data_IF_856323557549
#
_entry.id   IF_856323557549
#
_cell.length_a   1.000
_cell.length_b   1.000
_cell.length_c   1.000
_cell.angle_alpha   90.00
_cell.angle_beta   90.00
_cell.angle_gamma   90.00
#
_symmetry.space_group_name_H-M   'P 1'
#
loop_
_entity.id
_entity.type
_entity.pdbx_description
1 polymer ?
#
# COMPACT_ATOMS: atom_id res chain seq x y z
N UNK A 1 43.86 -36.13 -24.93
CA UNK A 1 44.80 -35.08 -24.97
C UNK A 1 45.41 -34.99 -26.21
N UNK A 2 45.25 -35.34 -27.03
CA UNK A 2 44.96 -35.21 -28.62
C UNK A 2 44.77 -33.95 -29.47
N UNK A 3 43.01 -33.74 -28.97
CA UNK A 3 42.28 -32.91 -29.63
C UNK A 3 42.25 -31.22 -29.25
N UNK A 4 43.18 -31.11 -28.08
CA UNK A 4 43.08 -29.92 -27.34
C UNK A 4 44.55 -29.39 -28.19
N UNK A 5 45.93 -30.38 -28.61
CA UNK A 5 46.93 -29.83 -29.10
C UNK A 5 46.60 -29.42 -30.51
N UNK A 6 45.78 -30.19 -31.50
CA UNK A 6 45.29 -29.93 -32.85
C UNK A 6 44.31 -28.58 -33.17
N UNK A 7 43.64 -28.10 -31.99
CA UNK A 7 43.03 -26.93 -32.00
C UNK A 7 44.32 -25.87 -31.46
N UNK A 8 44.94 -26.09 -30.81
CA UNK A 8 46.44 -24.97 -30.27
C UNK A 8 46.74 -24.51 -31.57
N UNK A 9 47.05 -25.61 -32.45
CA UNK A 9 48.02 -25.43 -33.39
C UNK A 9 47.28 -25.34 -34.37
N UNK A 10 45.91 -25.69 -34.87
CA UNK A 10 44.93 -24.52 -36.18
C UNK A 10 44.88 -23.51 -35.53
N UNK A 11 44.72 -23.04 -34.65
CA UNK A 11 44.50 -21.48 -34.01
C UNK A 11 46.02 -20.77 -34.01
N UNK A 12 47.28 -21.17 -34.35
CA UNK A 12 48.35 -20.40 -34.32
C UNK A 12 48.49 -20.10 -36.06
N UNK A 13 48.06 -21.52 -36.67
CA UNK A 13 47.96 -21.14 -38.81
C UNK A 13 46.81 -20.68 -38.48
N UNK A 14 46.20 -20.33 -38.24
CA UNK A 14 44.88 -19.24 -38.66
C UNK A 14 45.35 -17.84 -38.13
N UNK A 15 45.87 -17.30 -36.81
CA UNK A 15 46.37 -16.22 -36.41
C UNK A 15 47.41 -15.48 -37.78
N UNK A 16 48.51 -16.42 -38.04
CA UNK A 16 49.91 -15.74 -38.96
C UNK A 16 49.30 -15.83 -40.36
N UNK A 17 47.86 -16.83 -40.98
CA UNK A 17 47.56 -16.05 -42.20
C UNK A 17 46.31 -15.15 -41.99
N UNK A 18 45.81 -14.67 -40.60
CA UNK A 18 45.25 -13.04 -40.47
C UNK A 18 46.41 -12.09 -40.56
N UNK A 19 47.54 -12.42 -40.14
CA UNK A 19 48.49 -11.35 -40.11
C UNK A 19 49.24 -11.21 -41.66
N UNK A 20 48.74 -12.15 -42.13
CA UNK A 20 49.55 -11.85 -43.50
C UNK A 20 48.58 -11.07 -44.42
N UNK A 21 47.22 -11.47 -44.37
CA UNK A 21 46.05 -11.16 -45.07
C UNK A 21 45.94 -9.54 -44.89
N UNK A 22 46.13 -8.76 -42.97
CA UNK A 22 46.02 -7.68 -42.50
C UNK A 22 47.46 -6.72 -43.62
N UNK A 23 48.75 -7.43 -43.49
CA UNK A 23 49.97 -6.73 -44.29
C UNK A 23 49.02 -6.65 -45.68
N UNK A 24 49.18 -7.59 -46.38
CA UNK A 24 48.82 -7.30 -47.92
C UNK A 24 47.56 -6.37 -47.76
N UNK A 25 46.39 -6.56 -47.18
CA UNK A 25 45.48 -5.73 -47.48
C UNK A 25 45.65 -3.95 -47.05
N UNK A 26 46.94 -3.80 -46.20
CA UNK A 26 47.02 -2.73 -45.68
C UNK A 26 48.85 -1.97 -46.43
N UNK A 27 48.62 -3.05 -47.23
CA UNK A 27 49.87 -2.52 -48.46
C UNK A 27 49.11 -1.67 -49.87
N UNK A 28 48.07 -3.03 -50.00
CA UNK A 28 47.14 -2.44 -51.29
C UNK A 28 46.57 -1.05 -50.85
N UNK A 29 46.11 -0.95 -49.61
CA UNK A 29 45.22 0.77 -48.84
C UNK A 29 46.62 1.37 -49.62
N UNK A 30 47.50 1.42 -48.92
CA UNK A 30 48.62 2.50 -49.06
C UNK A 30 48.69 2.77 -51.04
N UNK A 31 49.44 1.63 -51.41
CA UNK A 31 49.25 2.01 -52.92
C UNK A 31 48.39 2.68 -53.46
N UNK A 32 46.96 2.05 -53.15
CA UNK A 32 46.06 3.08 -53.73
C UNK A 32 45.51 4.54 -53.37
N UNK A 33 46.01 4.66 -52.09
CA UNK A 33 46.17 5.93 -51.36
C UNK A 33 47.20 6.83 -52.13
N UNK A 34 48.05 6.29 -52.58
CA UNK A 34 49.22 6.90 -53.20
C UNK A 34 49.19 7.24 -55.07
N UNK A 35 48.27 6.29 -55.28
CA UNK A 35 48.05 6.99 -56.62
C UNK A 35 47.02 7.60 -56.60
N UNK A 36 45.61 7.81 -55.83
CA UNK A 36 44.75 8.63 -55.66
C UNK A 36 45.67 10.03 -55.04
N UNK A 37 46.84 10.03 -54.41
CA UNK A 37 47.44 11.33 -53.83
C UNK A 37 48.16 12.03 -55.34
N UNK A 38 48.38 11.05 -56.20
CA UNK A 38 49.47 11.57 -57.47
C UNK A 38 48.67 12.10 -58.71
N UNK A 39 46.92 10.93 -58.18
CA UNK A 39 46.51 11.60 -59.33
C UNK A 39 45.77 13.09 -59.01
N UNK A 40 45.20 13.53 -57.76
CA UNK A 40 45.31 14.64 -57.11
C UNK A 40 45.97 15.53 -57.23
N UNK A 41 47.31 15.63 -57.47
CA UNK A 41 48.51 16.42 -57.77
C UNK A 41 48.64 16.74 -59.00
N UNK A 42 48.36 15.27 -60.15
CA UNK A 42 48.31 15.69 -61.19
C UNK A 42 47.02 16.43 -62.00
N UNK A 43 45.92 16.25 -61.25
CA UNK A 43 44.73 16.78 -61.91
C UNK A 43 44.62 18.40 -61.24
N UNK A 44 45.41 18.74 -59.92
CA UNK A 44 45.38 19.86 -59.67
C UNK A 44 45.62 21.11 -60.59
N UNK A 45 46.76 20.95 -61.58
CA UNK A 45 46.68 21.13 -63.08
C UNK A 45 45.50 21.50 -63.97
N UNK A 46 44.38 20.85 -63.66
CA UNK A 46 43.59 21.25 -64.77
C UNK A 46 42.08 21.78 -64.15
N UNK A 47 42.28 22.67 -63.86
CA UNK A 47 41.07 24.03 -63.43
C UNK A 47 39.64 24.27 -64.27
N UNK A 48 39.15 23.57 -65.52
CA UNK A 48 38.21 23.91 -66.05
C UNK A 48 36.96 23.18 -65.57
N UNK A 49 35.82 24.94 -65.05
CA UNK A 49 35.03 24.39 -64.38
C UNK A 49 34.04 23.73 -65.44
N UNK A 50 33.52 21.90 -65.88
CA UNK A 50 32.41 21.41 -66.24
C UNK A 50 31.28 21.89 -65.66
N UNK A 51 30.52 21.99 -66.62
CA UNK A 51 29.11 22.05 -66.31
C UNK A 51 28.22 20.74 -66.19
N UNK A 52 27.14 20.89 -65.18
CA UNK A 52 26.62 19.86 -64.02
C UNK A 52 26.33 18.54 -65.17
N UNK A 53 25.93 18.93 -66.04
CA UNK A 53 25.41 18.03 -67.01
C UNK A 53 26.06 16.88 -67.56
N UNK A 54 27.89 17.87 -68.01
CA UNK A 54 29.13 16.87 -68.50
C UNK A 54 30.11 16.30 -67.00
N UNK A 55 29.81 16.54 -65.70
CA UNK A 55 30.35 15.78 -64.20
C UNK A 55 29.24 14.90 -64.18
N UNK A 56 27.91 14.60 -64.67
CA UNK A 56 27.38 13.42 -64.40
C UNK A 56 27.61 12.87 -65.92
N UNK A 57 27.89 13.29 -67.01
CA UNK A 57 27.98 12.26 -67.92
C UNK A 57 29.44 11.21 -67.12
N UNK A 58 30.40 12.53 -66.84
CA UNK A 58 31.64 11.57 -66.44
C UNK A 58 31.50 10.76 -65.51
N UNK A 59 30.91 11.40 -64.47
CA UNK A 59 30.38 10.25 -63.44
C UNK A 59 29.92 8.59 -63.65
N UNK A 60 28.57 8.92 -64.40
CA UNK A 60 28.26 7.74 -65.61
C UNK A 60 28.90 6.57 -65.62
N UNK A 61 29.57 7.92 -66.85
CA UNK A 61 30.70 6.89 -67.61
C UNK A 61 31.55 5.88 -66.79
N UNK A 62 32.32 6.89 -65.46
CA UNK A 62 33.08 6.24 -64.49
C UNK A 62 32.12 5.04 -63.43
N UNK A 63 31.24 5.16 -63.09
CA UNK A 63 30.22 4.16 -62.61
C UNK A 63 30.40 2.71 -63.33
N UNK A 64 29.79 2.96 -65.25
CA UNK A 64 29.81 2.06 -66.14
C UNK A 64 31.19 0.95 -66.13
N UNK A 65 32.44 2.09 -66.13
CA UNK A 65 33.29 1.51 -66.47
C UNK A 65 33.62 0.36 -64.99
N UNK A 66 33.57 1.13 -63.84
CA UNK A 66 33.76 0.45 -62.94
C UNK A 66 32.80 -0.72 -62.26
N UNK A 67 31.27 -1.23 -62.98
CA UNK A 67 31.00 -2.15 -63.23
C UNK A 67 31.68 -3.07 -64.30
N UNK A 68 31.93 -3.01 -65.60
CA UNK A 68 32.56 -3.78 -66.08
C UNK A 68 33.92 -4.41 -65.88
N UNK A 69 34.65 -3.55 -64.76
CA UNK A 69 36.08 -4.02 -64.50
C UNK A 69 35.94 -5.07 -63.15
N UNK A 70 37.21 -5.86 -63.51
CA UNK A 70 37.02 -7.44 -62.24
C UNK A 70 36.76 -6.87 -60.92
N UNK A 71 35.99 -7.28 -60.17
CA UNK A 71 36.22 -6.67 -58.78
C UNK A 71 37.01 -7.49 -57.89
N UNK A 72 37.45 -6.52 -56.87
CA UNK A 72 38.83 -7.23 -56.34
C UNK A 72 38.55 -8.14 -55.14
N UNK A 73 38.54 -9.04 -55.97
CA UNK A 73 38.48 -10.61 -54.54
C UNK A 73 39.58 -10.59 -53.52
N UNK A 74 39.08 -11.04 -52.53
CA UNK A 74 40.47 -11.56 -51.37
C UNK A 74 41.25 -13.09 -52.19
N UNK A 75 42.31 -13.16 -52.40
CA UNK A 75 43.13 -14.42 -52.69
C UNK A 75 42.90 -15.58 -51.97
N UNK A 76 42.43 -17.01 -52.69
CA UNK A 76 41.75 -17.99 -52.73
C UNK A 76 42.60 -18.87 -51.18
N UNK A 77 43.46 -18.57 -50.35
CA UNK A 77 43.60 -18.62 -49.27
C UNK A 77 43.69 -17.50 -48.15
N UNK A 78 42.81 -16.46 -48.69
CA UNK A 78 42.64 -15.08 -47.39
C UNK A 78 41.28 -15.85 -46.47
N UNK A 79 41.74 -16.09 -45.33
CA UNK A 79 40.67 -15.91 -44.32
C UNK A 79 39.03 -14.75 -44.01
N UNK A 80 39.39 -14.10 -44.86
CA UNK A 80 38.56 -12.52 -44.74
C UNK A 80 36.79 -13.23 -45.25
N UNK A 81 36.66 -13.72 -46.31
CA UNK A 81 35.57 -14.47 -46.89
C UNK A 81 34.90 -15.09 -45.42
N UNK A 82 35.53 -16.23 -44.23
CA UNK A 82 35.26 -16.82 -43.54
C UNK A 82 34.85 -15.86 -41.99
N UNK A 83 35.71 -15.22 -41.98
CA UNK A 83 35.85 -13.87 -40.95
C UNK A 83 34.13 -13.15 -41.33
N UNK A 84 34.02 -12.51 -42.56
CA UNK A 84 33.03 -11.56 -42.53
C UNK A 84 31.72 -12.27 -42.42
N UNK A 85 31.74 -13.61 -43.27
CA UNK A 85 30.42 -14.99 -42.73
C UNK A 85 30.24 -14.76 -41.16
N UNK A 86 31.04 -15.08 -40.94
CA UNK A 86 30.95 -15.39 -38.85
C UNK A 86 30.93 -14.13 -38.32
N UNK A 87 31.32 -12.58 -38.65
CA UNK A 87 30.96 -11.49 -38.46
C UNK A 87 29.17 -11.48 -38.65
N UNK A 88 28.93 -11.26 -39.69
CA UNK A 88 27.50 -11.34 -40.25
C UNK A 88 26.90 -12.16 -39.77
N UNK A 89 26.96 -13.34 -39.55
CA UNK A 89 26.03 -14.71 -38.45
C UNK A 89 26.10 -14.05 -37.49
N UNK A 90 27.17 -13.54 -36.55
CA UNK A 90 27.18 -12.94 -34.95
C UNK A 90 25.96 -11.89 -34.91
N UNK A 91 26.31 -11.13 -36.09
CA UNK A 91 25.19 -9.54 -36.42
C UNK A 91 24.02 -9.84 -36.50
N UNK A 92 23.61 -11.06 -37.54
CA UNK A 92 22.36 -11.05 -37.38
C UNK A 92 21.49 -12.20 -36.01
N UNK A 93 22.28 -12.77 -35.22
CA UNK A 93 21.76 -13.51 -34.49
C UNK A 93 21.91 -12.37 -33.43
N UNK A 94 22.32 -11.81 -33.01
CA UNK A 94 22.55 -10.53 -32.22
C UNK A 94 20.87 -9.64 -32.47
N UNK A 95 20.67 -9.20 -33.85
CA UNK A 95 19.79 -7.86 -34.28
C UNK A 95 18.59 -9.17 -33.97
N UNK A 96 18.16 -10.70 -34.42
CA UNK A 96 16.91 -11.21 -34.42
C UNK A 96 16.45 -11.67 -32.83
N UNK A 97 17.51 -12.05 -31.97
CA UNK A 97 17.71 -11.96 -30.45
C UNK A 97 17.09 -10.89 -30.07
N UNK A 98 17.50 -9.79 -30.69
CA UNK A 98 16.71 -8.10 -30.00
C UNK A 98 15.44 -8.14 -30.39
N UNK A 99 15.19 -8.35 -31.83
CA UNK A 99 14.20 -8.48 -32.37
C UNK A 99 13.13 -9.15 -31.64
N UNK A 100 13.39 -10.74 -31.44
CA UNK A 100 12.95 -11.53 -30.76
C UNK A 100 12.36 -11.52 -29.18
N UNK A 101 13.29 -10.28 -28.62
CA UNK A 101 12.50 -9.98 -27.64
C UNK A 101 11.64 -8.53 -27.42
N UNK A 102 11.98 -7.81 -28.44
CA UNK A 102 11.05 -6.74 -28.62
C UNK A 102 9.32 -7.20 -29.21
N UNK A 103 9.40 -8.30 -29.97
CA UNK A 103 8.01 -8.90 -30.11
C UNK A 103 7.60 -9.37 -28.79
N UNK A 104 8.62 -10.44 -28.05
CA UNK A 104 8.13 -11.09 -26.54
C UNK A 104 7.24 -10.15 -25.95
N UNK A 105 8.01 -8.74 -25.94
CA UNK A 105 7.20 -7.57 -24.38
C UNK A 105 5.97 -7.01 -25.29
N UNK A 106 5.80 -7.04 -26.42
CA UNK A 106 4.96 -6.69 -27.76
C UNK A 106 3.50 -7.80 -27.17
N UNK A 107 4.28 -8.90 -27.61
CA UNK A 107 2.90 -10.12 -27.01
C UNK A 107 2.58 -10.06 -25.68
N UNK A 108 3.47 -10.03 -24.76
CA UNK A 108 2.90 -10.24 -23.43
C UNK A 108 1.80 -8.66 -23.18
N UNK A 109 2.25 -7.89 -23.75
CA UNK A 109 1.64 -6.13 -23.47
C UNK A 109 -0.35 -6.49 -24.13
N UNK A 110 0.13 -7.46 -25.20
CA UNK A 110 -0.73 -7.65 -25.96
C UNK A 110 -2.07 -8.69 -24.74
N UNK A 111 -1.30 -9.63 -24.66
CA UNK A 111 -1.89 -10.48 -23.86
C UNK A 111 -2.96 -9.78 -22.79
N UNK A 112 -2.08 -9.20 -21.79
CA UNK A 112 -2.41 -8.13 -20.77
C UNK A 112 -3.19 -6.93 -20.87
N UNK A 113 -3.79 -6.74 -22.73
CA UNK A 113 -4.67 -6.01 -23.03
C UNK A 113 -5.81 -6.45 -22.98
N UNK A 114 -5.58 -7.68 -23.60
CA UNK A 114 -6.81 -8.80 -23.65
C UNK A 114 -7.11 -9.39 -22.77
N UNK A 115 -6.88 -9.48 -21.55
CA UNK A 115 -7.64 -9.88 -20.05
C UNK A 115 -7.82 -8.68 -19.72
N UNK A 116 -7.23 -7.92 -19.77
CA UNK A 116 -8.16 -6.60 -19.09
C UNK A 116 -9.53 -6.22 -19.79
N UNK A 117 -9.63 -5.97 -21.29
CA UNK A 117 -10.65 -6.51 -21.95
C UNK A 117 -12.01 -7.55 -21.93
N UNK A 118 -11.61 -8.65 -21.13
CA UNK A 118 -12.55 -9.69 -20.99
C UNK A 118 -12.71 -9.40 -19.99
N UNK A 119 -11.98 -9.22 -18.64
CA UNK A 119 -12.35 -8.51 -17.67
C UNK A 119 -13.94 -7.45 -17.45
N UNK A 120 -13.57 -6.56 -18.38
CA UNK A 120 -14.59 -5.40 -18.72
C UNK A 120 -15.72 -6.13 -19.48
N UNK A 121 -15.73 -6.75 -19.90
CA UNK A 121 -16.91 -7.24 -20.77
C UNK A 121 -17.61 -8.27 -19.88
N UNK A 122 -16.75 -8.57 -19.12
CA UNK A 122 -17.61 -9.57 -17.63
C UNK A 122 -18.40 -8.79 -17.10
N UNK A 123 -17.36 -7.49 -16.43
CA UNK A 123 -18.32 -6.26 -15.48
C UNK A 123 -19.39 -5.76 -16.16
N UNK A 124 -19.31 -5.55 -17.45
CA UNK A 124 -20.28 -4.76 -18.30
C UNK A 124 -21.39 -5.61 -18.74
N UNK A 125 -22.00 -6.79 -18.53
CA UNK A 125 -22.43 -8.02 -18.50
C UNK A 125 -23.06 -8.15 -17.20
N UNK A 126 -22.51 -8.31 -15.88
CA UNK A 126 -23.16 -7.99 -14.66
C UNK A 126 -23.88 -6.75 -14.64
N UNK A 127 -23.22 -5.72 -15.14
CA UNK A 127 -23.88 -4.80 -14.78
C UNK A 127 -25.39 -4.44 -15.60
N UNK A 128 -25.30 -4.82 -16.90
CA UNK A 128 -26.42 -5.36 -18.01
C UNK A 128 -27.37 -5.98 -17.20
N UNK A 129 -27.32 -7.06 -16.64
CA UNK A 129 -28.37 -7.69 -15.84
C UNK A 129 -28.34 -7.41 -14.58
N UNK A 130 -27.65 -6.81 -13.71
CA UNK A 130 -28.12 -5.97 -12.70
C UNK A 130 -29.22 -4.92 -12.98
N UNK A 131 -28.81 -3.88 -14.11
CA UNK A 131 -29.50 -2.87 -14.25
C UNK A 131 -31.27 -3.88 -15.54
N UNK A 132 -31.34 -4.89 -16.21
CA UNK A 132 -32.42 -5.19 -16.63
C UNK A 132 -32.96 -5.74 -15.06
N UNK A 133 -32.50 -6.62 -14.35
CA UNK A 133 -33.14 -7.14 -12.81
C UNK A 133 -33.78 -5.77 -12.27
N UNK A 134 -32.70 -4.70 -12.18
CA UNK A 134 -33.80 -3.88 -11.68
C UNK A 134 -34.79 -3.11 -12.16
N UNK A 135 -34.97 -2.81 -13.49
CA UNK A 135 -36.09 -2.51 -14.43
C UNK A 135 -36.87 -2.98 -14.15
N UNK A 136 -37.03 -4.77 -14.02
CA UNK A 136 -38.06 -5.66 -13.77
C UNK A 136 -38.89 -5.37 -12.75
N UNK A 137 -37.70 -5.08 -11.27
CA UNK A 137 -38.45 -4.74 -10.00
C UNK A 137 -39.11 -3.65 -10.25
N UNK A 138 -38.37 -2.66 -11.17
CA UNK A 138 -39.04 -1.27 -10.58
C UNK A 138 -40.31 -1.62 -11.47
N UNK A 139 -40.71 -2.19 -12.86
CA UNK A 139 -42.07 -2.78 -12.94
C UNK A 139 -43.15 -3.41 -12.34
N UNK A 140 -41.96 -4.47 -11.88
CA UNK A 140 -43.36 -5.53 -10.88
C UNK A 140 -43.45 -4.21 -9.44
N UNK A 141 -42.86 -3.55 -9.51
CA UNK A 141 -43.34 -2.91 -7.73
C UNK A 141 -44.12 -1.49 -8.70
N UNK A 142 -44.00 -0.79 -9.74
CA UNK A 142 -45.70 -0.21 -10.71
C UNK A 142 -46.72 -0.54 -10.58
N UNK A 143 -46.85 -2.21 -11.14
CA UNK A 143 -47.94 -2.51 -10.93
C UNK A 143 -48.30 -3.37 -9.84
N UNK A 144 -47.78 -3.60 -8.57
CA UNK A 144 -48.06 -3.81 -7.38
C UNK A 144 -48.50 -2.16 -6.69
N UNK A 145 -47.79 -1.07 -6.86
CA UNK A 145 -48.61 -0.06 -6.64
C UNK A 145 -49.71 0.40 -6.92
N UNK A 146 -50.23 0.30 -8.62
CA UNK A 146 -51.37 -0.39 -9.32
C UNK A 146 -52.35 -0.88 -9.03
N UNK A 147 -51.97 -1.90 -8.36
CA UNK A 147 -52.76 -2.61 -7.82
C UNK A 147 -53.02 -2.68 -6.20
N UNK A 148 -52.37 -1.80 -5.44
CA UNK A 148 -52.52 -1.70 -4.25
C UNK A 148 -53.35 0.08 -3.79
N UNK A 149 -54.55 0.02 -2.76
CA UNK A 149 -54.98 1.21 -2.40
C UNK A 149 -53.92 2.27 -2.13
N UNK A 150 -53.91 3.29 -1.50
CA UNK A 150 -52.92 4.01 -0.64
C UNK A 150 -52.92 4.25 0.68
N UNK A 151 -54.18 3.40 1.06
CA UNK A 151 -54.09 3.18 2.22
C UNK A 151 -53.14 2.00 2.68
N UNK A 152 -53.22 1.04 1.59
CA UNK A 152 -52.28 -0.15 1.87
C UNK A 152 -50.90 0.39 1.79
N UNK A 153 -50.58 0.87 1.17
CA UNK A 153 -49.13 1.63 0.69
C UNK A 153 -48.73 2.38 2.03
N UNK A 154 -49.57 3.07 2.88
CA UNK A 154 -49.03 3.85 3.47
C UNK A 154 -48.97 2.65 5.08
N UNK A 155 -49.98 1.91 5.05
CA UNK A 155 -49.93 0.21 6.22
C UNK A 155 -48.46 -0.15 6.04
N UNK A 156 -47.81 -0.37 4.04
CA UNK A 156 -46.89 -1.34 4.27
C UNK A 156 -45.76 -0.41 4.25
N UNK A 157 -45.57 0.64 4.25
CA UNK A 157 -44.01 1.78 4.42
C UNK A 157 -44.27 1.74 5.92
N UNK A 158 -45.31 1.73 6.86
CA UNK A 158 -45.23 2.10 8.19
C UNK A 158 -44.76 0.81 9.09
N UNK A 159 -44.90 -0.69 7.92
CA UNK A 159 -44.87 -1.74 8.20
C UNK A 159 -42.70 -1.64 8.36
N UNK A 160 -42.55 -1.19 6.89
CA UNK A 160 -41.18 -1.44 6.45
C UNK A 160 -40.14 -0.09 7.91
N UNK A 161 -40.91 0.76 8.17
CA UNK A 161 -40.14 1.50 8.93
C UNK A 161 -39.75 1.27 10.33
N UNK A 162 -41.12 0.36 10.79
CA UNK A 162 -40.93 -0.60 12.09
C UNK A 162 -40.03 -1.80 11.55
N UNK A 163 -40.00 -2.11 10.94
CA UNK A 163 -39.00 -3.52 10.51
C UNK A 163 -37.41 -2.74 10.35
N UNK A 164 -37.18 -1.71 9.81
CA UNK A 164 -36.03 -1.03 9.94
C UNK A 164 -35.57 -0.16 11.74
N UNK A 165 -36.75 -0.02 12.13
CA UNK A 165 -36.14 0.63 13.55
C UNK A 165 -36.16 -0.73 14.30
N UNK A 166 -36.67 -1.70 14.58
CA UNK A 166 -36.12 -2.86 14.64
C UNK A 166 -34.75 -4.02 14.01
N UNK A 167 -34.77 -3.24 13.31
CA UNK A 167 -33.13 -3.84 12.69
C UNK A 167 -31.89 -2.80 13.62
N UNK A 168 -32.16 -1.71 13.46
CA UNK A 168 -31.33 -1.19 14.40
C UNK A 168 -31.48 -1.00 15.99
N UNK A 169 -32.40 -0.83 16.65
CA UNK A 169 -32.84 -1.39 18.04
C UNK A 169 -31.64 -2.78 18.13
N UNK A 170 -32.03 -3.74 17.35
CA UNK A 170 -31.23 -4.95 17.87
C UNK A 170 -29.32 -4.65 17.51
N UNK A 171 -29.25 -4.14 16.73
CA UNK A 171 -28.06 -3.69 16.66
C UNK A 171 -27.07 -2.79 17.48
N UNK A 172 -27.64 -1.97 17.92
CA UNK A 172 -28.00 -1.20 18.79
C UNK A 172 -27.58 -1.48 20.34
N UNK A 173 -28.49 -2.46 20.94
CA UNK A 173 -28.33 -3.45 21.77
C UNK A 173 -27.26 -4.29 21.55
N UNK A 174 -26.70 -4.71 20.69
CA UNK A 174 -25.90 -5.73 20.25
C UNK A 174 -24.81 -5.05 20.14
N UNK A 175 -24.33 -4.18 19.92
CA UNK A 175 -23.50 -3.11 20.15
C UNK A 175 -22.94 -2.67 21.77
N UNK A 176 -23.96 -2.36 22.66
CA UNK A 176 -24.14 -1.96 23.41
C UNK A 176 -23.42 -2.75 24.52
N UNK A 177 -24.03 -4.50 24.32
CA UNK A 177 -23.61 -5.26 25.00
C UNK A 177 -22.13 -5.46 24.86
N UNK A 178 -21.52 -5.36 23.33
CA UNK A 178 -19.95 -5.81 23.23
C UNK A 178 -18.84 -4.10 23.33
N UNK A 179 -19.21 -3.48 23.82
CA UNK A 179 -19.03 -2.24 24.42
C UNK A 179 -18.71 -2.37 25.99
N UNK A 180 -19.92 -3.28 26.50
CA UNK A 180 -19.82 -3.69 28.10
C UNK A 180 -19.05 -4.74 28.59
N UNK A 181 -19.13 -5.32 27.52
CA UNK A 181 -17.39 -6.60 27.66
C UNK A 181 -16.35 -6.33 27.07
N UNK A 182 -16.15 -5.39 26.41
CA UNK A 182 -14.51 -4.45 26.37
C UNK A 182 -14.44 -3.94 27.18
N UNK A 183 -15.49 -2.99 28.18
CA UNK A 183 -14.77 -2.05 28.87
C UNK A 183 -14.64 -2.84 30.18
N UNK A 184 -15.93 -4.12 30.17
CA UNK A 184 -15.34 -4.89 31.98
C UNK A 184 -14.59 -5.77 31.57
N UNK A 185 -13.91 -6.23 30.23
CA UNK A 185 -12.95 -7.29 30.37
C UNK A 185 -11.40 -6.14 30.05
N UNK A 186 -11.52 -5.26 29.08
CA UNK A 186 -10.24 -5.01 28.77
C UNK A 186 -9.62 -3.39 29.50
N UNK A 187 -10.84 -2.60 29.05
CA UNK A 187 -10.80 -1.13 29.80
C UNK A 187 -10.68 -0.86 30.95
N UNK A 188 -11.29 -1.62 31.63
CA UNK A 188 -11.72 -1.81 33.53
C UNK A 188 -10.34 -1.46 34.20
N UNK A 189 -9.63 -2.59 33.50
CA UNK A 189 -8.07 -3.23 34.12
C UNK A 189 -7.19 -2.07 34.06
N UNK A 190 -7.26 -1.80 32.69
CA UNK A 190 -6.42 -0.57 31.94
C UNK A 190 -6.32 0.59 33.02
N UNK A 191 -8.21 1.41 32.89
CA UNK A 191 -8.37 2.60 33.96
C UNK A 191 -7.93 2.58 35.27
N UNK A 192 -8.09 1.32 36.07
CA UNK A 192 -8.17 1.65 37.25
C UNK A 192 -6.65 1.41 37.68
N UNK A 193 -5.70 1.21 36.54
CA UNK A 193 -4.04 1.49 36.38
C UNK A 193 -3.76 2.22 36.76
N UNK A 194 -4.27 3.48 35.62
CA UNK A 194 -4.12 5.11 35.52
C UNK A 194 -4.74 5.79 36.80
N UNK A 195 -5.92 5.10 37.56
CA UNK A 195 -6.05 5.77 38.58
C UNK A 195 -5.09 5.58 39.47
N UNK A 196 -4.52 4.22 39.97
CA UNK A 196 -3.62 3.91 40.99
C UNK A 196 -1.99 4.57 40.33
N UNK A 197 -1.97 5.59 39.38
CA UNK A 197 -0.68 6.34 38.68
C UNK A 197 0.16 5.12 37.94
N UNK A 198 -0.67 4.48 37.43
CA UNK A 198 0.21 3.22 36.45
C UNK A 198 0.24 4.05 35.03
N UNK A 199 0.35 3.25 33.95
CA UNK A 199 0.84 3.40 32.44
C UNK A 199 -0.68 4.24 31.91
N UNK A 200 -0.43 5.05 31.73
CA UNK A 200 -2.07 5.62 30.22
C UNK A 200 -2.51 4.90 29.84
N UNK A 201 -3.65 4.82 30.08
CA UNK A 201 -4.67 3.62 29.05
C UNK A 201 -3.58 3.29 27.73
N UNK A 202 -3.67 2.37 27.23
CA UNK A 202 -3.04 2.25 26.00
C UNK A 202 -1.88 2.22 25.62
N UNK A 203 -0.98 2.54 26.50
CA UNK A 203 0.32 2.32 26.90
C UNK A 203 1.45 1.14 26.88
N UNK A 204 0.42 0.12 27.19
CA UNK A 204 0.91 -1.59 27.46
C UNK A 204 -0.27 -2.49 27.02
N UNK A 205 -0.08 -3.02 26.18
CA UNK A 205 -0.76 -4.20 25.98
C UNK A 205 -1.91 -4.88 26.24
N UNK A 206 -1.26 -5.45 27.21
CA UNK A 206 -1.94 -6.14 28.77
C UNK A 206 -1.89 -5.91 30.26
N UNK A 207 -2.53 -5.58 30.99
CA UNK A 207 -2.00 -5.50 32.43
C UNK A 207 -3.14 -6.26 32.90
N UNK A 208 -2.33 -7.19 33.62
CA UNK A 208 -2.72 -8.31 34.44
C UNK A 208 -3.58 -7.88 35.71
N UNK A 209 -4.58 -8.02 36.48
CA UNK A 209 -5.44 -8.01 37.98
C UNK A 209 -4.00 -8.26 38.80
N UNK A 210 -2.84 -9.07 38.27
CA UNK A 210 -1.85 -9.26 39.69
C UNK A 210 -0.68 -7.82 39.62
N UNK A 211 -0.64 -7.24 38.50
CA UNK A 211 0.51 -6.15 38.24
C UNK A 211 -0.45 -4.76 38.98
N UNK A 212 -1.48 -4.86 38.98
CA UNK A 212 -2.54 -3.73 39.99
C UNK A 212 -2.04 -4.11 41.23
N UNK A 213 -1.54 -5.21 41.83
CA UNK A 213 -1.52 -5.71 43.19
C UNK A 213 -0.04 -4.71 43.77
N UNK A 214 0.97 -5.06 43.09
CA UNK A 214 2.68 -4.41 42.50
C UNK A 214 2.85 -3.11 43.12
N UNK A 215 1.66 -2.29 42.58
CA UNK A 215 1.62 -0.74 42.45
C UNK A 215 2.66 -0.12 41.32
N UNK A 216 2.48 0.88 40.73
CA UNK A 216 3.26 1.73 40.12
C UNK A 216 4.01 2.41 40.75
N UNK A 217 5.28 2.87 40.33
CA UNK A 217 6.21 4.09 40.22
C UNK A 217 5.24 5.21 39.62
N UNK A 218 6.00 6.03 39.95
CA UNK A 218 5.21 7.84 39.83
C UNK A 218 6.07 8.01 38.27
N UNK A 219 6.88 7.17 37.72
CA UNK A 219 7.32 7.03 36.19
C UNK A 219 6.11 5.85 35.46
N UNK A 220 5.00 5.04 36.09
CA UNK A 220 4.48 4.28 34.93
C UNK A 220 5.07 2.68 35.29
N UNK A 221 6.19 2.64 35.37
CA UNK A 221 7.10 1.50 35.50
C UNK A 221 6.63 0.21 36.70
N UNK A 222 5.83 -0.78 36.13
CA UNK A 222 6.23 -1.87 37.15
C UNK A 222 6.59 -1.79 38.53
N UNK A 223 6.08 -1.68 39.61
CA UNK A 223 7.38 -2.01 41.10
C UNK A 223 7.75 -3.57 41.11
N UNK A 224 8.70 -4.51 40.76
CA UNK A 224 8.57 -5.66 41.09
C UNK A 224 8.70 -5.62 41.97
N UNK A 225 7.60 -6.65 42.65
CA UNK A 225 6.91 -6.74 44.29
C UNK A 225 8.97 -7.39 45.35
N UNK A 226 9.14 -6.48 46.28
CA UNK A 226 10.19 -7.17 47.23
C UNK A 226 9.11 -7.34 47.95
N UNK A 227 9.70 -8.33 48.20
CA UNK A 227 8.63 -9.55 49.64
C UNK A 227 8.54 -9.02 51.07
N UNK A 228 8.48 -7.49 50.97
CA UNK A 228 8.16 -6.40 52.40
C UNK A 228 7.35 -5.36 51.88
N UNK A 229 6.28 -5.14 51.93
CA UNK A 229 5.84 -3.78 51.42
C UNK A 229 6.33 -3.29 53.36
N UNK A 230 7.34 -2.59 53.32
CA UNK A 230 7.33 -0.96 53.82
C UNK A 230 6.46 -0.10 54.05
N UNK A 231 5.66 -0.54 54.72
CA UNK A 231 4.06 0.10 55.69
C UNK A 231 4.30 1.42 55.91
N UNK A 232 5.26 2.10 55.65
CA UNK A 232 5.84 3.46 56.06
C UNK A 232 5.72 4.58 54.95
N UNK A 233 5.35 4.41 53.91
CA UNK A 233 5.75 5.19 52.52
C UNK A 233 4.15 5.60 51.73
N UNK A 234 3.10 4.84 52.46
CA UNK A 234 2.04 5.29 52.48
C UNK A 234 1.34 6.45 52.83
N UNK A 235 0.94 7.29 51.91
CA UNK A 235 -0.05 8.93 52.55
C UNK A 235 -1.55 7.75 53.19
N UNK A 236 -1.47 7.51 54.56
CA UNK A 236 -2.77 7.03 54.98
C UNK A 236 -3.97 8.10 54.82
N UNK A 237 -5.01 7.55 53.96
CA UNK A 237 -6.35 8.17 54.79
C UNK A 237 -6.98 8.40 55.78
N UNK A 238 -7.52 9.75 56.60
CA UNK A 238 -7.70 9.78 57.52
C UNK A 238 -8.75 9.24 57.84
N UNK A 239 -9.43 8.34 56.97
CA UNK A 239 -10.56 7.28 57.86
C UNK A 239 -10.10 5.67 58.23
N UNK A 240 -8.48 5.34 57.55
CA UNK A 240 -7.93 4.13 58.53
C UNK A 240 -7.32 4.20 60.00
N UNK A 241 -7.74 5.32 60.88
CA UNK A 241 -7.22 5.73 62.29
C UNK A 241 -8.41 4.51 62.61
N UNK A 242 -9.65 4.16 62.68
CA UNK A 242 -10.50 3.68 63.51
C UNK A 242 -11.54 2.65 63.56
N UNK A 243 -10.86 1.28 62.50
CA UNK A 243 -11.14 0.29 62.35
C UNK A 243 -10.38 -1.16 62.69
N UNK A 244 -10.69 -1.75 63.35
CA UNK A 244 -9.42 -3.07 63.83
C UNK A 244 -9.02 -3.83 62.48
N UNK A 245 -8.24 -4.53 62.60
CA UNK A 245 -7.16 -4.67 61.44
C UNK A 245 -7.20 -6.29 61.78
N UNK A 246 -7.81 -7.36 60.84
CA UNK A 246 -8.16 -8.52 60.83
C UNK A 246 -6.82 -9.04 59.68
N UNK A 247 -6.08 -10.00 60.10
CA UNK A 247 -5.15 -10.17 59.29
C UNK A 247 -5.62 -11.55 58.29
N UNK A 248 -6.15 -11.72 57.32
CA UNK A 248 -5.96 -12.36 55.93
C UNK A 248 -5.44 -12.16 54.60
N UNK A 249 -4.12 -12.50 54.65
CA UNK A 249 -3.27 -11.27 53.30
C UNK A 249 -3.21 -11.89 52.41
N UNK A 250 -4.15 -12.99 51.50
CA UNK A 250 -3.74 -13.14 50.21
C UNK A 250 -5.51 -13.67 49.26
N UNK A 251 -6.32 -13.88 50.41
CA UNK A 251 -7.84 -14.00 49.74
C UNK A 251 -8.44 -12.66 49.46
N UNK A 252 -7.93 -11.85 50.23
CA UNK A 252 -8.74 -10.61 50.67
C UNK A 252 -8.29 -9.39 49.22
N UNK A 253 -6.95 -9.70 48.83
CA UNK A 253 -6.05 -8.71 48.32
C UNK A 253 -6.80 -8.69 46.32
N UNK A 254 -6.97 -10.34 45.87
CA UNK A 254 -7.55 -10.88 44.15
C UNK A 254 -9.27 -10.34 44.14
N UNK A 255 -9.78 -9.78 45.47
CA UNK A 255 -11.31 -9.64 45.74
C UNK A 255 -11.02 -8.17 45.71
N UNK A 256 -10.31 -6.84 46.33
CA UNK A 256 -10.11 -5.46 45.87
C UNK A 256 -9.65 -5.47 45.01
N UNK A 257 -8.76 -6.04 44.06
CA UNK A 257 -8.48 -5.62 42.90
C UNK A 257 -9.58 -6.00 41.81
N UNK A 258 -10.29 -6.88 41.91
CA UNK A 258 -11.68 -7.03 40.98
C UNK A 258 -12.16 -6.46 41.22
N UNK A 259 -12.68 -5.61 42.31
CA UNK A 259 -13.38 -4.62 42.96
C UNK A 259 -13.36 -3.33 42.46
N UNK A 260 -11.93 -3.07 42.07
CA UNK A 260 -11.00 -2.07 41.18
C UNK A 260 -11.75 -1.41 39.93
N UNK A 261 -11.32 -2.54 39.94
CA UNK A 261 -11.34 -2.55 38.43
C UNK A 261 -12.85 -2.64 37.88
N UNK A 262 -13.85 -3.45 38.77
CA UNK A 262 -15.07 -3.23 38.41
C UNK A 262 -15.67 -1.86 38.93
N UNK A 263 -15.07 -1.82 39.46
CA UNK A 263 -15.48 0.02 39.70
C UNK A 263 -15.14 1.33 39.37
N UNK A 264 -14.13 0.92 37.81
CA UNK A 264 -13.61 2.06 36.96
C UNK A 264 -14.47 1.45 35.90
N UNK A 265 -14.64 0.01 35.55
CA UNK A 265 -15.82 -0.20 34.86
C UNK A 265 -17.06 0.63 34.79
N UNK A 266 -17.36 0.66 36.09
CA UNK A 266 -19.02 0.87 36.40
C UNK A 266 -18.91 2.27 36.10
N UNK A 267 -17.75 3.14 36.52
CA UNK A 267 -17.66 4.37 36.61
C UNK A 267 -17.69 4.73 35.13
N UNK A 268 -17.23 4.24 34.15
CA UNK A 268 -16.79 4.41 32.75
C UNK A 268 -18.37 4.03 31.77
N UNK A 269 -19.22 3.09 32.25
CA UNK A 269 -20.44 2.74 31.75
C UNK A 269 -21.39 3.96 31.90
N UNK A 270 -21.44 4.08 33.53
CA UNK A 270 -22.24 4.86 34.06
C UNK A 270 -21.94 6.79 32.94
N UNK A 271 -20.81 7.10 33.05
CA UNK A 271 -20.25 8.27 32.47
C UNK A 271 -20.76 7.52 31.21
N UNK A 272 -20.50 7.11 30.41
CA UNK A 272 -21.17 6.63 29.15
C UNK A 272 -22.56 6.70 28.54
N UNK A 273 -23.28 6.12 29.47
CA UNK A 273 -24.40 6.29 29.42
C UNK A 273 -25.19 7.88 29.80
N UNK A 274 -24.91 8.47 30.78
CA UNK A 274 -24.95 9.91 31.07
C UNK A 274 -24.82 10.98 29.90
N UNK A 275 -23.62 10.64 29.31
CA UNK A 275 -23.08 11.68 27.64
C UNK A 275 -24.18 11.05 27.03
N UNK A 276 -25.27 9.68 26.63
CA UNK A 276 -25.45 9.47 25.35
C UNK A 276 -27.14 9.75 25.89
N UNK A 277 -27.54 9.67 26.92
CA UNK A 277 -28.77 10.20 27.50
C UNK A 277 -29.16 11.70 27.41
N UNK A 278 -27.75 12.50 27.71
CA UNK A 278 -27.54 13.92 27.56
C UNK A 278 -27.77 14.22 26.02
N UNK A 279 -26.84 13.76 25.38
CA UNK A 279 -26.76 13.97 23.93
C UNK A 279 -28.57 13.56 23.41
N UNK A 280 -28.98 12.76 23.40
CA UNK A 280 -30.19 12.68 23.20
C UNK A 280 -31.31 13.43 23.56
N UNK A 281 -30.80 13.89 24.52
CA UNK A 281 -32.04 14.98 25.65
C UNK A 281 -32.05 16.56 24.81
N UNK A 282 -30.74 16.55 24.49
CA UNK A 282 -30.13 17.97 23.81
C UNK A 282 -30.49 17.87 22.56
N UNK A 283 -30.94 17.09 21.63
CA UNK A 283 -31.71 17.46 20.30
C UNK A 283 -31.16 17.99 19.44
N UNK A 284 -29.32 18.34 20.02
CA UNK A 284 -28.26 18.76 18.80
C UNK A 284 -28.31 20.47 19.18
N UNK A 285 -28.56 20.64 20.30
CA UNK A 285 -28.19 22.06 20.96
C UNK A 285 -26.70 21.91 21.81
N UNK A 286 -25.72 22.01 21.18
CA UNK A 286 -24.51 21.88 21.57
C UNK A 286 -24.17 22.43 23.47
N UNK A 287 -24.95 23.20 23.57
CA UNK A 287 -24.60 23.78 24.94
C UNK A 287 -25.31 23.42 25.77
N UNK A 288 -26.30 21.87 25.80
CA UNK A 288 -26.72 21.56 26.93
C UNK A 288 -26.27 19.94 27.12
N UNK A 289 -26.24 19.17 25.84
CA UNK A 289 -25.32 17.77 25.96
C UNK A 289 -24.13 18.27 26.99
N UNK A 290 -23.38 18.80 27.95
CA UNK A 290 -22.76 19.05 29.39
C UNK A 290 -23.17 18.23 29.98
N UNK A 291 -22.58 17.34 30.40
CA UNK A 291 -22.54 16.06 32.36
C UNK A 291 -21.91 17.30 33.08
N UNK A 292 -21.89 16.96 34.13
CA UNK A 292 -21.40 17.92 35.37
C UNK A 292 -20.00 16.05 35.84
N UNK A 293 -18.69 16.26 36.19
CA UNK A 293 -18.53 15.03 36.44
C UNK A 293 -17.81 15.29 37.70
N UNK A 294 -17.82 15.24 38.96
CA UNK A 294 -17.54 15.31 40.16
C UNK A 294 -16.30 15.33 40.37
N UNK A 295 -15.24 14.54 40.00
CA UNK A 295 -13.75 14.53 40.13
C UNK A 295 -13.37 14.15 39.04
N UNK A 296 -12.13 14.79 38.34
CA UNK A 296 -11.09 14.40 37.39
C UNK A 296 -10.93 12.75 37.41
N UNK A 297 -11.54 12.04 36.45
CA UNK A 297 -11.46 11.04 35.91
C UNK A 297 -10.49 10.16 35.14
N UNK A 298 -10.17 8.97 35.19
CA UNK A 298 -9.05 8.28 34.31
C UNK A 298 -10.17 8.31 33.19
N UNK A 299 -11.61 7.82 33.33
CA UNK A 299 -12.51 7.49 32.31
C UNK A 299 -13.11 8.67 31.09
N UNK A 300 -12.92 9.91 31.96
CA UNK A 300 -13.20 11.07 31.47
C UNK A 300 -11.91 11.56 30.62
N UNK A 301 -10.64 11.72 31.56
CA UNK A 301 -9.50 11.57 30.54
C UNK A 301 -9.14 10.65 29.49
N UNK A 302 -9.88 9.39 29.26
CA UNK A 302 -9.53 8.77 28.57
C UNK A 302 -10.60 9.02 27.18
N UNK A 303 -11.58 9.14 27.50
CA UNK A 303 -12.55 9.73 26.04
C UNK A 303 -12.01 11.09 25.20
N UNK A 304 -11.70 12.33 26.57
CA UNK A 304 -11.55 12.88 25.53
C UNK A 304 -9.85 12.48 24.79
N UNK A 305 -9.16 11.93 24.87
CA UNK A 305 -7.82 11.59 24.39
C UNK A 305 -7.87 10.77 23.17
N UNK A 306 -9.56 9.42 23.31
CA UNK A 306 -9.91 8.85 22.42
C UNK A 306 -11.01 9.40 21.40
N UNK A 307 -11.10 10.89 21.13
CA UNK A 307 -11.36 12.26 20.81
C UNK A 307 -13.31 11.06 20.54
N UNK A 308 -13.73 11.01 21.41
CA UNK A 308 -15.21 10.58 21.69
C UNK A 308 -16.28 11.77 22.79
N UNK A 309 -14.84 12.16 23.74
CA UNK A 309 -15.35 13.52 24.14
C UNK A 309 -15.04 14.91 23.98
N UNK A 310 -15.45 15.59 24.54
CA UNK A 310 -15.04 17.27 24.81
C UNK A 310 -15.27 17.91 25.87
N UNK A 311 -14.11 18.56 26.90
CA UNK A 311 -14.42 19.05 27.95
C UNK A 311 -14.63 20.65 27.72
N UNK A 312 -15.48 20.93 27.99
CA UNK A 312 -16.23 22.95 28.57
C UNK A 312 -14.78 23.39 28.13
N UNK A 313 -14.97 24.01 27.34
CA UNK A 313 -13.75 25.15 26.99
C UNK A 313 -12.56 26.07 28.29
N UNK A 314 -13.99 26.23 29.34
CA UNK A 314 -14.02 27.16 30.43
C UNK A 314 -13.63 26.27 31.45
N UNK A 315 -14.64 25.32 31.82
CA UNK A 315 -14.77 24.74 32.53
C UNK A 315 -14.18 22.63 32.23
N UNK A 316 -13.68 22.25 33.26
CA UNK A 316 -12.64 20.74 33.11
C UNK A 316 -13.71 20.02 33.72
N UNK A 317 -15.05 20.51 34.21
CA UNK A 317 -15.64 19.40 35.76
C UNK A 317 -16.61 19.15 34.33
N UNK A 318 -17.20 19.96 33.13
CA UNK A 318 -18.38 19.73 32.17
C UNK A 318 -17.83 19.05 30.94
N UNK A 319 -18.13 17.85 30.45
CA UNK A 319 -17.66 17.17 29.50
C UNK A 319 -18.77 16.83 28.59
N UNK A 320 -19.11 16.76 27.32
CA UNK A 320 -19.68 16.40 25.95
C UNK A 320 -19.28 15.38 25.40
N UNK A 321 -20.31 14.85 24.99
CA UNK A 321 -20.10 13.52 23.69
C UNK A 321 -19.80 14.20 22.29
N UNK A 322 -19.14 13.71 21.68
CA UNK A 322 -19.34 14.02 20.46
C UNK A 322 -19.67 13.75 19.38
N UNK A 323 -21.01 14.49 18.85
CA UNK A 323 -21.95 14.14 18.06
C UNK A 323 -21.83 13.59 16.82
N UNK A 324 -21.90 11.90 16.43
CA UNK A 324 -21.81 11.21 15.53
C UNK A 324 -22.77 11.32 15.00
N UNK A 325 -24.18 11.57 15.34
CA UNK A 325 -25.42 11.10 14.64
C UNK A 325 -25.66 12.09 13.86
N UNK A 326 -25.24 12.95 13.93
CA UNK A 326 -25.72 14.67 13.13
C UNK A 326 -24.92 14.32 11.86
N UNK A 327 -26.08 14.02 10.87
CA UNK A 327 -25.24 13.72 9.35
C UNK A 327 -25.69 15.46 9.10
N UNK A 328 -25.23 16.25 7.66
CA UNK A 328 -25.94 17.15 6.89
C UNK A 328 -27.26 16.91 6.32
N UNK A 329 -27.36 15.82 5.75
CA UNK A 329 -28.45 14.88 4.64
C UNK A 329 -29.62 14.90 5.47
N UNK A 330 -29.68 13.75 7.12
CA UNK A 330 -30.70 13.71 7.62
C UNK A 330 -31.64 15.00 8.51
#
# INVERSE_FOLDING_TARGET
MEGARELEGASGEYEASLERTLQELNRRKRELEDALHQLRTSAAGSGAGLSAQASLEVMTNAYKGMTEAEPLLPPAGSVLPALLAMRRGQQTIAETNEYTDSQGAALEQLERRIETERVNVREQQALETALRNRIQSLRDGLEDREEKTEEQIAKERIAELKKQKGHWDKQTSSLMKQLDWFIGEHLGPMLAAEELGGPVVGGLMDIDPEDLSAGFSAQGKLKKAKDQPDQDRRQRRIDDIWGPQDEEGQASKRKRERDEAAAASAEMRDLTEQLMNKLMEAGGDTSAAYVEIPRESAAARFLVRSKVALFHPRDARRLRLVDFGRDLED
#
